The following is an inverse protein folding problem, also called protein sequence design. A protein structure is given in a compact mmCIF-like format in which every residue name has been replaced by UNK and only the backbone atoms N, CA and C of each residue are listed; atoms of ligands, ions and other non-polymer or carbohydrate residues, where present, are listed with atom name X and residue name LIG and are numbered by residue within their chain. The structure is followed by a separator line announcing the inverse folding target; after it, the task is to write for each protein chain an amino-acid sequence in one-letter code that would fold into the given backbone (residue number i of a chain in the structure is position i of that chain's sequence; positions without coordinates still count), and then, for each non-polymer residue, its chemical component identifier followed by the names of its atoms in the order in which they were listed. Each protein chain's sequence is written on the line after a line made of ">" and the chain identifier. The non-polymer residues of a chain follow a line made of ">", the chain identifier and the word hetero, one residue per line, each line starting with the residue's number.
data_IF_621167867418
#
_entry.id   IF_621167867418
#
_cell.length_a   1.000
_cell.length_b   1.000
_cell.length_c   1.000
_cell.angle_alpha   90.00
_cell.angle_beta   90.00
_cell.angle_gamma   90.00
#
_symmetry.space_group_name_H-M   'P 1'
#
loop_
_entity.id
_entity.type
_entity.pdbx_description
1 polymer ?
#
# COMPACT_ATOMS: atom_id res chain seq x y z
N UNK A 1 23.13 47.16 -36.60
CA UNK A 1 21.67 48.25 -35.98
C UNK A 1 20.27 47.34 -36.35
N UNK A 2 19.84 47.03 -35.05
CA UNK A 2 18.62 46.85 -35.02
C UNK A 2 18.53 44.92 -35.52
N UNK A 3 18.34 44.22 -34.64
CA UNK A 3 17.79 42.69 -34.17
C UNK A 3 16.30 42.94 -34.23
N UNK A 4 15.74 42.28 -35.56
CA UNK A 4 14.01 42.14 -35.44
C UNK A 4 14.06 40.58 -35.36
N UNK A 5 13.32 40.24 -34.34
CA UNK A 5 13.14 38.47 -34.31
C UNK A 5 11.67 38.13 -32.95
N UNK A 6 10.56 38.93 -33.47
CA UNK A 6 9.80 37.70 -34.47
C UNK A 6 9.17 37.29 -33.03
N UNK A 7 8.32 37.09 -32.58
CA UNK A 7 7.17 36.21 -31.96
C UNK A 7 6.84 35.06 -31.93
N UNK A 8 7.10 34.16 -31.26
CA UNK A 8 6.41 32.86 -31.18
C UNK A 8 5.91 31.86 -29.93
N UNK A 9 4.74 31.76 -29.95
CA UNK A 9 4.53 31.13 -29.10
C UNK A 9 4.41 29.82 -28.67
N UNK A 10 4.32 29.38 -27.35
CA UNK A 10 4.68 28.04 -26.71
C UNK A 10 3.25 28.12 -25.83
N UNK A 11 2.31 27.67 -26.42
CA UNK A 11 1.47 27.22 -25.20
C UNK A 11 0.83 25.54 -25.43
N UNK A 12 0.38 24.66 -24.63
CA UNK A 12 0.12 23.43 -23.88
C UNK A 12 0.12 22.56 -25.86
N UNK A 13 -0.46 21.12 -25.22
CA UNK A 13 -1.39 20.24 -24.46
C UNK A 13 -0.56 19.18 -23.54
N UNK A 14 -0.75 18.61 -22.49
CA UNK A 14 -1.81 18.01 -21.94
C UNK A 14 -2.44 16.41 -22.53
N UNK A 15 -2.66 16.20 -21.94
CA UNK A 15 -2.85 13.98 -21.83
C UNK A 15 -3.83 14.07 -22.54
N UNK A 16 -3.53 12.79 -23.83
CA UNK A 16 -4.39 11.96 -24.02
C UNK A 16 -3.66 10.43 -25.30
N UNK A 17 -3.25 9.91 -24.86
CA UNK A 17 -3.12 8.74 -25.62
C UNK A 17 -4.08 8.73 -27.18
N UNK A 18 -3.23 9.09 -27.60
CA UNK A 18 -2.94 8.27 -29.21
C UNK A 18 -1.80 8.67 -30.03
N UNK A 19 -0.64 7.11 -30.18
CA UNK A 19 0.23 7.06 -31.10
C UNK A 19 0.79 8.32 -32.26
N UNK A 20 1.27 8.87 -32.81
CA UNK A 20 1.80 9.27 -33.72
C UNK A 20 3.33 10.16 -33.91
N UNK A 21 4.06 8.69 -34.05
CA UNK A 21 5.45 9.08 -34.74
C UNK A 21 5.50 10.31 -35.83
N UNK A 22 6.16 10.92 -35.66
CA UNK A 22 7.19 12.20 -36.20
C UNK A 22 8.71 11.91 -36.12
N UNK A 23 9.21 11.44 -37.37
CA UNK A 23 11.06 11.45 -37.45
C UNK A 23 11.29 12.38 -38.12
N UNK A 24 12.12 13.08 -36.94
CA UNK A 24 13.43 14.04 -37.26
C UNK A 24 14.86 13.97 -36.88
N UNK A 25 15.33 13.05 -38.10
CA UNK A 25 16.68 12.71 -38.19
C UNK A 25 17.83 13.14 -37.54
N UNK A 26 18.68 13.14 -36.95
CA UNK A 26 19.25 13.67 -35.77
C UNK A 26 20.81 14.36 -36.52
N UNK A 27 21.40 15.18 -36.40
CA UNK A 27 22.64 16.19 -36.53
C UNK A 27 23.41 16.37 -34.84
N UNK A 28 23.76 15.99 -34.66
CA UNK A 28 25.00 15.63 -33.49
C UNK A 28 25.14 17.02 -32.73
N UNK A 29 25.27 16.82 -31.40
CA UNK A 29 25.87 17.64 -29.95
C UNK A 29 26.41 16.65 -29.13
N UNK A 30 27.62 16.43 -29.66
CA UNK A 30 28.51 15.80 -28.53
C UNK A 30 28.80 16.63 -27.47
N UNK A 31 28.83 16.04 -25.90
CA UNK A 31 28.81 16.38 -25.18
C UNK A 31 29.48 14.97 -24.23
N UNK A 32 30.12 14.54 -24.20
CA UNK A 32 30.84 14.13 -23.01
C UNK A 32 31.14 14.85 -22.52
N UNK A 33 30.18 14.81 -20.96
CA UNK A 33 30.46 15.26 -20.00
C UNK A 33 30.29 13.96 -18.71
N UNK A 34 30.96 13.26 -18.23
CA UNK A 34 31.50 12.51 -17.29
C UNK A 34 30.26 13.10 -15.92
N UNK A 35 29.45 12.20 -15.52
CA UNK A 35 28.46 12.79 -14.10
C UNK A 35 27.67 12.73 -14.71
N UNK A 36 26.93 11.41 -14.61
CA UNK A 36 25.36 10.83 -14.42
C UNK A 36 24.73 10.94 -13.32
N UNK A 37 24.57 12.08 -12.45
CA UNK A 37 23.23 12.23 -11.32
C UNK A 37 22.43 12.58 -12.52
N UNK A 38 22.17 11.35 -13.14
CA UNK A 38 20.25 11.70 -14.28
C UNK A 38 19.97 10.81 -12.64
N UNK A 39 19.02 11.71 -12.25
CA UNK A 39 17.96 11.31 -11.38
C UNK A 39 16.99 10.15 -12.91
N UNK A 40 16.66 9.23 -12.80
CA UNK A 40 16.23 8.25 -13.33
C UNK A 40 14.23 8.50 -13.39
N UNK A 41 13.97 9.19 -14.54
CA UNK A 41 13.02 9.84 -14.28
C UNK A 41 11.61 8.87 -14.26
N UNK A 42 11.89 7.55 -14.30
CA UNK A 42 10.70 6.47 -13.82
C UNK A 42 10.53 6.51 -12.71
N UNK A 43 11.69 6.54 -11.68
CA UNK A 43 11.69 6.28 -10.65
C UNK A 43 11.01 7.34 -9.57
N UNK A 44 11.70 8.89 -10.09
CA UNK A 44 11.24 10.09 -9.91
C UNK A 44 9.82 9.78 -10.17
N UNK A 45 8.60 9.24 -11.38
CA UNK A 45 7.65 9.47 -11.58
C UNK A 45 6.73 8.85 -10.60
N UNK A 46 7.43 7.19 -10.74
CA UNK A 46 6.95 6.56 -9.19
C UNK A 46 7.19 6.81 -7.87
N UNK A 47 8.03 7.35 -7.27
CA UNK A 47 7.98 7.96 -6.36
C UNK A 47 6.97 9.24 -6.13
N UNK A 48 6.63 9.80 -7.20
CA UNK A 48 6.01 11.22 -6.88
C UNK A 48 4.95 10.85 -7.15
N UNK A 49 4.06 9.41 -7.67
CA UNK A 49 3.03 8.94 -8.11
C UNK A 49 2.31 8.72 -6.83
N UNK A 50 3.36 8.04 -6.07
CA UNK A 50 2.91 7.06 -4.74
C UNK A 50 3.05 8.26 -4.01
N UNK A 51 3.74 9.29 -3.73
CA UNK A 51 3.94 10.41 -3.04
C UNK A 51 2.92 11.54 -2.88
N UNK A 52 1.91 11.57 -4.13
CA UNK A 52 0.55 12.31 -4.67
C UNK A 52 -0.74 11.48 -3.98
N UNK A 53 -0.71 10.24 -3.96
CA UNK A 53 -1.20 8.95 -3.61
C UNK A 53 -1.92 8.68 -1.84
N UNK A 54 -0.62 8.79 -1.61
CA UNK A 54 -0.33 8.48 -0.01
C UNK A 54 -0.92 9.32 1.05
N UNK A 55 -1.06 10.70 0.83
CA UNK A 55 -1.65 11.73 1.89
C UNK A 55 -2.94 12.68 0.91
N UNK A 56 -3.37 12.85 1.97
CA UNK A 56 -5.07 14.11 1.91
C UNK A 56 -3.99 15.52 2.00
N UNK A 57 -4.62 16.95 1.33
CA UNK A 57 -4.24 17.98 0.75
C UNK A 57 -5.10 18.88 1.50
N UNK A 58 -4.53 19.68 2.51
CA UNK A 58 -5.54 21.17 2.55
C UNK A 58 -6.29 22.06 1.43
N UNK A 59 -7.57 22.28 1.39
CA UNK A 59 -7.51 23.21 0.48
C UNK A 59 -8.00 24.20 1.12
N UNK A 60 -6.94 24.91 0.66
CA UNK A 60 -6.36 26.63 0.76
C UNK A 60 -6.82 27.28 -0.73
N UNK A 61 -8.10 26.73 -1.42
CA UNK A 61 -8.34 27.45 -2.81
C UNK A 61 -7.99 26.92 -3.88
N UNK A 62 -7.20 25.75 -3.51
CA UNK A 62 -6.77 24.51 -5.16
C UNK A 62 -8.17 24.01 -6.01
N UNK A 63 -9.15 23.40 -5.15
CA UNK A 63 -10.02 23.26 -5.32
C UNK A 63 -11.46 24.04 -5.46
N UNK A 64 -11.92 24.73 -6.32
CA UNK A 64 -12.72 25.85 -6.39
C UNK A 64 -14.23 25.52 -5.86
N UNK A 65 -14.28 25.51 -4.73
CA UNK A 65 -15.44 24.56 -3.81
C UNK A 65 -15.62 25.02 -2.41
N UNK A 66 -16.25 25.70 -2.15
CA UNK A 66 -16.10 25.84 -0.51
C UNK A 66 -16.66 25.57 0.35
N UNK A 67 -16.94 24.25 0.02
CA UNK A 67 -17.09 23.06 0.64
C UNK A 67 -16.39 21.75 1.21
N UNK A 68 -15.41 21.82 0.00
CA UNK A 68 -14.24 20.99 0.21
C UNK A 68 -13.07 21.61 1.11
N UNK A 69 -13.14 20.86 2.25
CA UNK A 69 -12.26 21.41 3.28
C UNK A 69 -10.80 20.40 3.14
N UNK A 70 -10.61 19.34 2.61
CA UNK A 70 -9.62 18.80 2.37
C UNK A 70 -9.82 18.31 1.06
N UNK A 71 -8.90 16.89 0.34
CA UNK A 71 -9.21 16.35 -0.81
C UNK A 71 -8.16 15.26 -1.15
N UNK A 72 -8.03 14.45 -1.67
CA UNK A 72 -6.61 13.36 -2.28
C UNK A 72 -7.47 12.59 -3.39
N UNK A 73 -6.35 12.01 -4.01
CA UNK A 73 -6.39 11.52 -5.14
C UNK A 73 -6.67 9.75 -5.05
N UNK A 74 -7.30 9.50 -5.68
CA UNK A 74 -7.62 7.59 -5.36
C UNK A 74 -7.66 7.00 -7.41
N UNK A 75 -7.57 5.78 -7.08
CA UNK A 75 -7.92 5.00 -8.26
C UNK A 75 -8.95 5.75 -9.03
N UNK A 76 -8.76 6.32 -10.10
CA UNK A 76 -10.09 6.58 -11.18
C UNK A 76 -10.45 7.78 -10.88
N UNK A 77 -9.50 8.82 -9.97
CA UNK A 77 -10.10 10.08 -9.43
C UNK A 77 -9.57 10.96 -8.21
N UNK A 78 -10.92 11.55 -7.97
CA UNK A 78 -10.32 12.37 -6.45
C UNK A 78 -11.00 12.28 -5.48
N UNK A 79 -11.06 12.29 -4.32
CA UNK A 79 -11.84 12.63 -3.59
C UNK A 79 -11.89 14.16 -2.56
N UNK A 80 -12.85 14.23 -2.12
CA UNK A 80 -12.97 15.53 -1.85
C UNK A 80 -14.10 15.66 -0.26
N UNK A 81 -13.48 16.37 1.37
CA UNK A 81 -14.04 15.72 1.91
C UNK A 81 -15.11 17.46 2.71
N UNK A 82 -15.93 17.44 2.51
CA UNK A 82 -16.69 18.68 3.21
C UNK A 82 -17.71 18.39 4.32
N UNK A 83 -18.07 19.30 4.65
CA UNK A 83 -18.79 18.98 6.01
C UNK A 83 -19.95 17.89 6.39
N UNK A 84 -20.50 18.08 5.05
CA UNK A 84 -22.10 17.15 5.26
C UNK A 84 -21.57 15.70 3.87
N UNK A 85 -20.42 15.88 3.61
CA UNK A 85 -20.87 14.70 2.30
C UNK A 85 -19.60 14.91 1.33
N UNK A 86 -19.34 13.97 0.94
CA UNK A 86 -18.00 13.78 0.60
C UNK A 86 -18.41 13.85 -0.85
N UNK A 87 -17.30 14.18 -1.88
CA UNK A 87 -17.44 14.50 -3.56
C UNK A 87 -16.66 13.63 -4.38
N UNK A 88 -17.14 12.62 -4.97
CA UNK A 88 -16.20 11.74 -5.97
C UNK A 88 -15.82 12.27 -7.20
N UNK A 89 -14.73 12.27 -7.55
CA UNK A 89 -14.85 13.25 -8.90
C UNK A 89 -14.07 11.97 -9.88
N UNK A 90 -14.67 11.80 -11.39
CA UNK A 90 -14.25 10.61 -12.53
C UNK A 90 -13.10 11.19 -12.86
N UNK A 91 -11.83 10.42 -12.77
CA UNK A 91 -11.02 11.06 -13.69
C UNK A 91 -11.36 11.20 -15.16
N UNK A 92 -10.70 12.21 -15.69
CA UNK A 92 -10.51 12.57 -17.41
C UNK A 92 -12.13 13.10 -17.53
N UNK A 93 -12.95 13.41 -16.57
CA UNK A 93 -14.55 14.30 -17.35
C UNK A 93 -14.73 14.95 -15.64
N UNK A 94 -15.12 15.71 -16.12
CA UNK A 94 -16.32 16.85 -14.94
C UNK A 94 -17.20 16.28 -13.79
N UNK A 95 -17.50 15.05 -14.01
CA UNK A 95 -18.50 14.31 -13.23
C UNK A 95 -18.27 14.23 -11.98
N UNK A 96 -18.98 14.48 -10.90
CA UNK A 96 -19.02 14.13 -9.56
C UNK A 96 -20.39 13.15 -9.06
N UNK A 97 -20.01 12.20 -7.80
CA UNK A 97 -21.01 11.47 -7.07
C UNK A 97 -20.51 12.35 -5.91
N UNK A 98 -22.25 12.31 -5.21
CA UNK A 98 -21.85 13.34 -3.84
C UNK A 98 -22.63 11.59 -3.01
N UNK A 99 -21.79 11.50 -1.92
CA UNK A 99 -21.89 10.86 -0.40
C UNK A 99 -22.58 11.47 0.52
N UNK A 100 -23.29 11.33 0.76
CA UNK A 100 -24.00 12.40 2.26
C UNK A 100 -24.51 11.77 3.60
N UNK A 101 -23.94 12.43 4.54
CA UNK A 101 -23.87 11.79 5.46
C UNK A 101 -25.50 12.19 6.01
N UNK A 102 -26.77 11.07 5.97
CA UNK A 102 -28.38 11.32 6.52
C UNK A 102 -28.00 10.97 8.10
N UNK A 103 -29.05 11.96 8.36
CA UNK A 103 -29.40 11.85 10.17
C UNK A 103 -28.28 11.95 10.89
N UNK A 104 -26.96 12.43 9.84
CA UNK A 104 -25.98 12.74 10.65
C UNK A 104 -25.27 14.19 10.93
N UNK A 105 -25.08 14.26 12.38
CA UNK A 105 -24.46 16.14 12.47
C UNK A 105 -23.46 16.57 11.22
N UNK A 106 -23.62 18.09 11.55
CA UNK A 106 -22.88 18.66 10.71
C UNK A 106 -21.29 18.57 11.68
N UNK A 107 -20.03 18.25 10.62
CA UNK A 107 -19.22 18.09 11.56
C UNK A 107 -17.76 18.52 10.47
N UNK A 108 -17.11 20.05 11.12
CA UNK A 108 -16.01 20.16 10.07
C UNK A 108 -14.85 18.58 10.09
N UNK A 109 -14.86 18.25 8.81
CA UNK A 109 -13.60 16.99 8.77
C UNK A 109 -12.06 18.06 9.45
N UNK A 110 -11.48 17.12 10.22
CA UNK A 110 -10.46 17.12 10.81
C UNK A 110 -9.31 16.03 9.47
N UNK A 111 -7.83 17.35 9.40
CA UNK A 111 -6.82 16.54 9.36
C UNK A 111 -6.04 16.00 10.83
N UNK A 112 -5.39 14.47 10.25
CA UNK A 112 -4.87 14.22 11.03
C UNK A 112 -3.22 13.20 10.97
N UNK A 113 -2.57 13.19 11.63
CA UNK A 113 -1.23 12.92 11.19
C UNK A 113 -0.49 13.48 10.24
N UNK A 114 0.09 14.61 10.26
CA UNK A 114 0.27 15.92 9.32
C UNK A 114 1.81 15.03 8.94
N UNK A 115 1.70 14.97 7.40
CA UNK A 115 2.95 14.67 6.82
C UNK A 115 4.15 15.68 6.65
N UNK A 116 4.99 15.78 6.85
CA UNK A 116 6.15 15.77 6.63
C UNK A 116 6.93 16.90 5.13
N UNK A 117 6.17 16.88 4.58
CA UNK A 117 5.84 17.24 3.35
C UNK A 117 5.02 18.21 2.51
N UNK A 118 5.32 19.29 2.57
CA UNK A 118 4.61 20.34 1.67
C UNK A 118 4.66 20.76 0.22
N UNK A 119 3.01 20.64 -0.14
CA UNK A 119 2.65 20.32 -1.88
C UNK A 119 2.80 21.79 -2.35
N UNK A 120 2.81 22.17 -3.48
CA UNK A 120 3.04 23.46 -4.08
C UNK A 120 2.00 23.09 -5.11
N UNK A 121 1.39 23.76 -5.27
CA UNK A 121 0.57 24.26 -7.03
C UNK A 121 0.61 25.41 -7.90
N UNK A 122 1.09 25.36 -9.06
CA UNK A 122 1.16 26.64 -9.75
C UNK A 122 0.07 25.77 -11.11
N UNK A 123 -0.94 26.91 -10.94
CA UNK A 123 -2.39 26.42 -11.62
C UNK A 123 -2.24 27.45 -13.00
N UNK A 124 -1.74 27.92 -13.36
CA UNK A 124 -1.37 29.34 -14.08
C UNK A 124 -2.21 30.23 -13.78
N UNK A 125 -3.56 30.39 -14.68
CA UNK A 125 -4.49 32.18 -14.27
C UNK A 125 -5.69 31.34 -12.92
N UNK A 126 -4.89 30.19 -12.32
CA UNK A 126 -5.72 30.00 -11.18
C UNK A 126 -5.12 29.98 -10.22
N UNK A 127 -3.96 30.84 -10.35
CA UNK A 127 -2.90 31.17 -9.32
C UNK A 127 -1.92 30.38 -8.70
N UNK A 128 -1.09 30.69 -7.66
CA UNK A 128 -0.02 29.49 -7.29
C UNK A 128 -0.53 29.55 -5.32
N UNK A 129 -0.14 28.15 -5.07
CA UNK A 129 -0.78 27.47 -3.99
C UNK A 129 0.60 27.04 -3.54
N UNK A 130 1.05 27.85 -2.64
CA UNK A 130 2.09 26.94 -1.90
C UNK A 130 2.32 26.88 -0.12
N UNK A 131 2.66 25.26 0.32
CA UNK A 131 2.71 25.59 1.43
C UNK A 131 1.95 24.59 1.95
N UNK A 132 1.10 23.64 1.08
CA UNK A 132 -0.07 23.09 1.58
C UNK A 132 0.69 22.11 2.05
N UNK A 133 -0.33 22.05 3.34
CA UNK A 133 -0.51 20.50 4.35
C UNK A 133 -1.14 19.59 3.79
N UNK A 134 -0.49 18.70 4.27
CA UNK A 134 -0.30 16.63 3.56
C UNK A 134 -1.24 16.11 4.97
N UNK A 135 -2.32 15.62 5.15
CA UNK A 135 -2.22 14.47 5.90
C UNK A 135 -2.49 13.16 5.50
N UNK A 136 -2.26 12.31 6.35
CA UNK A 136 -2.21 10.66 6.64
C UNK A 136 -3.81 9.81 6.33
N UNK A 137 -4.71 11.12 7.40
CA UNK A 137 -5.83 10.44 7.61
C UNK A 137 -6.60 12.34 7.63
N UNK A 138 -7.67 11.80 7.62
CA UNK A 138 -9.10 12.73 7.19
C UNK A 138 -10.28 11.65 8.39
N UNK A 139 -10.50 12.76 9.72
CA UNK A 139 -11.51 12.30 11.02
C UNK A 139 -12.56 13.29 10.94
N UNK A 140 -13.76 12.56 10.86
CA UNK A 140 -15.21 12.59 11.17
C UNK A 140 -15.55 12.25 12.75
N UNK A 141 -15.24 13.28 13.61
CA UNK A 141 -15.92 12.98 14.98
C UNK A 141 -17.31 12.97 15.36
N UNK A 142 -18.18 12.55 16.28
CA UNK A 142 -19.18 12.04 16.22
C UNK A 142 -20.33 12.62 15.03
N UNK A 143 -19.95 12.18 14.00
CA UNK A 143 -20.61 12.35 12.67
C UNK A 143 -21.81 11.51 13.16
N UNK A 144 -22.21 10.76 13.91
CA UNK A 144 -23.45 10.38 14.35
C UNK A 144 -23.55 9.75 15.44
N UNK A 145 -24.38 10.36 16.49
CA UNK A 145 -24.13 10.02 18.11
C UNK A 145 -23.18 8.97 18.36
N UNK A 146 -22.05 8.99 18.90
CA UNK A 146 -21.01 7.65 19.61
C UNK A 146 -20.78 7.01 18.29
N UNK A 147 -20.24 7.62 16.64
CA UNK A 147 -20.05 6.78 15.92
C UNK A 147 -18.94 8.17 15.27
N UNK A 148 -17.46 7.56 14.76
CA UNK A 148 -17.05 8.36 13.94
C UNK A 148 -16.54 7.69 12.82
N UNK A 149 -16.18 8.97 11.86
CA UNK A 149 -15.43 8.06 10.89
C UNK A 149 -14.00 8.56 9.77
N UNK A 150 -12.99 7.46 9.90
CA UNK A 150 -11.88 7.69 9.31
C UNK A 150 -11.90 7.53 8.28
N UNK A 151 -11.21 7.98 7.28
CA UNK A 151 -10.49 7.81 5.89
C UNK A 151 -8.93 7.86 6.11
N UNK A 152 -8.28 7.12 5.44
CA UNK A 152 -6.44 6.72 5.12
C UNK A 152 -6.05 6.79 4.01
N UNK A 153 -5.59 7.82 3.68
CA UNK A 153 -4.64 7.60 2.63
C UNK A 153 -3.87 6.20 2.39
N UNK A 154 -3.95 5.67 1.52
CA UNK A 154 -2.85 4.69 1.38
C UNK A 154 -2.42 4.21 -0.21
N UNK A 155 -1.47 4.03 -0.29
CA UNK A 155 -0.65 3.58 -1.86
C UNK A 155 -1.60 2.97 -2.94
N UNK A 156 -2.75 2.44 -2.47
CA UNK A 156 -3.53 1.94 -3.53
C UNK A 156 -4.85 3.03 -3.55
N UNK A 157 -4.72 3.62 -2.97
CA UNK A 157 -6.29 4.61 -2.77
C UNK A 157 -6.69 5.53 -1.08
N UNK A 158 -7.64 5.01 -1.56
CA UNK A 158 -8.32 5.84 -0.19
C UNK A 158 -9.42 4.91 0.88
N UNK A 159 -8.97 4.30 2.35
CA UNK A 159 -9.52 3.01 3.17
C UNK A 159 -11.02 4.36 4.29
N UNK A 160 -11.77 3.69 3.95
CA UNK A 160 -12.72 4.71 5.47
C UNK A 160 -12.57 3.18 6.56
N UNK A 161 -12.91 3.84 7.65
CA UNK A 161 -12.97 3.16 9.11
C UNK A 161 -14.06 3.80 9.84
N UNK A 162 -15.30 3.19 10.15
CA UNK A 162 -16.63 3.71 11.45
C UNK A 162 -15.53 2.81 12.78
N UNK A 163 -15.54 3.83 13.60
CA UNK A 163 -15.44 3.16 14.61
C UNK A 163 -16.63 3.39 15.98
N UNK A 164 -17.42 2.87 15.54
CA UNK A 164 -18.72 2.56 16.98
C UNK A 164 -18.40 2.31 18.39
N UNK A 165 -19.00 3.04 18.97
CA UNK A 165 -18.52 3.62 20.55
C UNK A 165 -19.89 2.54 21.57
N UNK A 166 -19.09 1.85 22.39
CA UNK A 166 -19.74 1.38 23.12
C UNK A 166 -21.39 1.81 23.16
N UNK A 167 -21.75 0.80 23.47
CA UNK A 167 -23.69 1.54 23.42
C UNK A 167 -24.47 2.06 21.91
N UNK A 168 -23.55 2.65 21.40
CA UNK A 168 -23.80 2.98 19.64
C UNK A 168 -24.71 1.82 18.69
N UNK A 169 -25.61 2.70 17.97
CA UNK A 169 -26.05 2.04 17.40
C UNK A 169 -25.75 2.29 15.67
N UNK A 170 -24.47 1.17 14.81
CA UNK A 170 -23.89 0.87 13.70
C UNK A 170 -25.61 1.26 12.55
N UNK A 171 -26.63 1.20 12.59
CA UNK A 171 -27.98 0.99 12.22
C UNK A 171 -27.86 2.70 12.11
N UNK A 172 -27.38 3.82 12.71
CA UNK A 172 -27.36 4.94 12.23
C UNK A 172 -26.74 5.83 10.83
N UNK A 173 -25.29 5.06 10.88
CA UNK A 173 -24.56 5.12 9.79
C UNK A 173 -25.84 5.04 8.19
N UNK A 174 -26.04 5.71 7.84
CA UNK A 174 -26.71 6.04 6.39
C UNK A 174 -26.33 6.88 5.45
N UNK A 175 -25.40 6.54 4.56
CA UNK A 175 -24.95 6.89 2.88
C UNK A 175 -25.97 7.30 1.95
N UNK A 176 -25.74 8.60 1.68
CA UNK A 176 -27.12 8.70 0.51
C UNK A 176 -25.94 9.08 -0.64
N UNK A 177 -26.00 8.19 -1.69
CA UNK A 177 -25.26 8.02 -2.69
C UNK A 177 -26.13 9.74 -3.96
N UNK A 178 -25.65 10.41 -4.29
CA UNK A 178 -26.53 11.20 -5.45
C UNK A 178 -25.28 11.74 -6.66
N UNK A 179 -25.94 11.58 -8.44
CA UNK A 179 -25.24 12.13 -9.26
C UNK A 179 -24.42 10.89 -9.77
N UNK A 180 -24.88 9.37 -9.31
CA UNK A 180 -24.38 8.55 -9.82
C UNK A 180 -25.79 8.08 -10.83
N UNK A 181 -25.34 7.38 -11.84
CA UNK A 181 -26.44 6.77 -13.21
C UNK A 181 -26.85 5.19 -11.99
N UNK A 182 -25.79 4.62 -11.56
CA UNK A 182 -26.56 3.47 -11.20
C UNK A 182 -25.49 3.60 -9.80
N UNK A 183 -26.81 2.74 -8.56
CA UNK A 183 -25.89 2.42 -7.52
C UNK A 183 -26.12 0.68 -7.77
N UNK A 184 -24.88 -0.22 -7.41
CA UNK A 184 -25.41 -1.23 -6.84
C UNK A 184 -25.02 -2.08 -5.41
N UNK A 185 -25.81 -2.58 -4.99
CA UNK A 185 -25.25 -2.80 -3.32
C UNK A 185 -25.31 -4.47 -2.71
N UNK A 186 -24.05 -5.17 -3.09
CA UNK A 186 -24.21 -6.34 -2.79
C UNK A 186 -23.94 -6.34 -1.16
N UNK A 187 -24.11 -8.06 -0.84
CA UNK A 187 -23.55 -8.32 0.88
C UNK A 187 -22.20 -7.70 1.34
N UNK A 188 -21.16 -7.44 0.43
CA UNK A 188 -19.73 -7.33 0.50
C UNK A 188 -19.14 -6.11 0.07
N UNK A 189 -20.08 -5.68 -1.36
CA UNK A 189 -19.66 -4.60 -2.22
C UNK A 189 -20.99 -3.91 -2.50
N UNK A 190 -20.05 -2.33 -2.77
CA UNK A 190 -21.11 -1.46 -3.25
C UNK A 190 -20.15 -0.84 -4.34
N UNK A 191 -21.48 -0.73 -5.99
CA UNK A 191 -20.30 -0.22 -6.98
C UNK A 191 -21.39 0.75 -7.19
N UNK A 192 -20.66 2.26 -7.50
CA UNK A 192 -21.68 3.32 -8.21
C UNK A 192 -21.01 3.40 -9.70
N UNK A 193 -21.70 3.46 -9.99
CA UNK A 193 -21.07 4.02 -11.77
C UNK A 193 -21.92 5.12 -12.02
N UNK A 194 -20.26 6.01 -13.13
CA UNK A 194 -21.28 7.47 -13.11
C UNK A 194 -20.08 7.27 -14.25
N UNK A 195 -21.16 7.58 -15.44
CA UNK A 195 -20.27 7.92 -16.84
C UNK A 195 -19.76 6.73 -17.68
N UNK A 196 -18.60 6.76 -17.61
CA UNK A 196 -17.94 5.44 -18.23
C UNK A 196 -16.92 4.83 -17.38
N UNK A 197 -16.68 5.47 -15.83
CA UNK A 197 -16.43 4.81 -14.43
C UNK A 197 -17.23 4.21 -13.39
N UNK A 198 -16.39 3.35 -12.63
CA UNK A 198 -17.33 2.72 -11.40
C UNK A 198 -16.10 2.91 -10.57
N UNK A 199 -16.55 3.66 -9.46
CA UNK A 199 -16.17 3.27 -8.05
C UNK A 199 -16.57 2.05 -7.30
N UNK A 200 -15.54 1.08 -6.73
CA UNK A 200 -15.56 -0.12 -6.16
C UNK A 200 -15.83 0.05 -4.47
N UNK A 201 -16.79 0.02 -4.01
CA UNK A 201 -16.30 -0.65 -2.71
C UNK A 201 -16.62 -1.97 -2.11
N UNK A 202 -15.17 -2.52 -1.28
CA UNK A 202 -15.05 -3.82 -1.48
C UNK A 202 -14.37 -5.06 -0.14
N UNK A 203 -14.75 -5.99 0.29
CA UNK A 203 -13.85 -6.14 1.33
C UNK A 203 -14.19 -5.86 2.49
N UNK A 204 -15.53 -5.44 2.58
CA UNK A 204 -16.24 -4.80 4.43
C UNK A 204 -16.13 -6.31 5.18
N UNK A 205 -15.52 -5.63 6.46
CA UNK A 205 -15.09 -6.57 7.66
C UNK A 205 -15.44 -6.12 8.34
N UNK A 206 -15.73 -6.42 9.97
CA UNK A 206 -15.69 -5.65 11.12
C UNK A 206 -15.29 -6.27 12.44
N UNK A 207 -14.81 -5.89 13.23
CA UNK A 207 -14.09 -6.50 14.47
C UNK A 207 -14.19 -5.98 15.59
N UNK A 208 -14.71 -6.52 16.65
CA UNK A 208 -14.69 -6.05 17.88
C UNK A 208 -13.61 -7.21 19.04
N UNK A 209 -12.56 -6.08 19.54
CA UNK A 209 -11.26 -7.11 20.41
C UNK A 209 -11.07 -8.33 19.49
N UNK A 210 -10.61 -7.40 18.09
CA UNK A 210 -9.74 -8.85 17.09
C UNK A 210 -10.70 -9.81 16.81
N UNK A 211 -12.17 -9.53 17.25
CA UNK A 211 -12.52 -10.84 16.93
C UNK A 211 -13.48 -10.33 15.43
N UNK A 212 -13.83 -11.37 14.42
CA UNK A 212 -14.50 -10.73 13.04
C UNK A 212 -15.72 -11.07 13.83
N UNK A 213 -16.46 -10.35 12.89
CA UNK A 213 -17.95 -10.22 13.20
C UNK A 213 -18.50 -9.74 11.66
N UNK A 214 -19.40 -10.80 11.79
CA UNK A 214 -20.20 -10.34 10.58
C UNK A 214 -20.97 -8.96 10.13
N UNK A 215 -20.46 -8.75 8.82
CA UNK A 215 -21.33 -7.14 8.83
C UNK A 215 -21.73 -7.76 7.24
N UNK A 216 -22.52 -7.20 6.65
CA UNK A 216 -22.85 -6.61 5.37
C UNK A 216 -23.17 -5.07 4.78
N UNK A 217 -23.29 -4.62 3.76
CA UNK A 217 -24.12 -3.56 3.33
C UNK A 217 -25.37 -4.25 3.42
N UNK A 218 -26.31 -2.77 3.29
CA UNK A 218 -27.82 -2.97 3.40
C UNK A 218 -28.21 -1.58 2.95
N UNK A 219 -29.26 -2.14 1.66
CA UNK A 219 -30.22 -0.51 1.31
C UNK A 219 -31.27 -0.19 2.38
N UNK A 220 -31.19 0.95 2.47
CA UNK A 220 -32.42 2.09 2.74
C UNK A 220 -33.02 2.68 2.14
N UNK A 221 -32.96 2.16 0.63
CA UNK A 221 -33.52 2.82 -0.53
C UNK A 221 -32.92 2.89 -1.59
N UNK A 222 -32.98 3.60 -2.45
CA UNK A 222 -32.39 3.59 -3.92
C UNK A 222 -31.52 4.10 -3.87
N UNK A 223 -30.97 5.26 -2.83
CA UNK A 223 -29.54 5.98 -2.85
C UNK A 223 -29.26 5.61 -2.14
N UNK A 224 -29.68 5.41 -0.66
CA UNK A 224 -29.21 5.22 0.53
C UNK A 224 -28.43 3.45 0.83
N UNK A 225 -27.56 3.55 1.72
CA UNK A 225 -26.84 2.24 1.69
C UNK A 225 -26.28 2.61 3.66
N UNK A 226 -25.90 1.52 4.06
CA UNK A 226 -25.52 1.60 5.11
C UNK A 226 -25.26 0.00 5.85
N UNK A 227 -24.97 -0.27 7.01
CA UNK A 227 -24.25 -1.06 7.56
C UNK A 227 -25.75 -2.28 8.01
N UNK A 228 -25.58 -3.51 8.02
CA UNK A 228 -26.36 -4.47 8.64
C UNK A 228 -25.20 -5.46 9.55
N UNK A 229 -24.97 -5.38 11.28
CA UNK A 229 -24.21 -5.91 11.75
C UNK A 229 -24.50 -7.08 12.40
N UNK A 230 -23.92 -8.56 12.21
CA UNK A 230 -24.52 -9.57 13.12
C UNK A 230 -24.55 -9.69 14.45
N UNK A 231 -24.88 -10.31 15.47
CA UNK A 231 -24.99 -10.34 17.34
C UNK A 231 -23.28 -9.99 17.60
N UNK A 232 -23.05 -8.70 18.54
CA UNK A 232 -22.00 -8.54 18.62
C UNK A 232 -22.31 -7.76 20.19
N UNK A 233 -21.17 -7.85 20.93
CA UNK A 233 -21.11 -7.27 22.57
C UNK A 233 -21.67 -5.64 22.16
N UNK A 234 -22.60 -5.05 22.44
CA UNK A 234 -23.06 -3.40 22.76
C UNK A 234 -22.18 -3.00 23.60
N UNK A 235 -21.58 -3.49 24.90
CA UNK A 235 -20.60 -3.05 25.93
C UNK A 235 -19.14 -3.01 25.29
N UNK A 236 -18.79 -3.16 24.14
CA UNK A 236 -17.77 -3.01 23.29
C UNK A 236 -17.63 -1.91 22.42
N UNK A 237 -16.67 -1.44 22.18
CA UNK A 237 -16.70 -0.60 20.79
C UNK A 237 -16.25 -1.63 20.25
N UNK A 238 -16.96 -1.49 18.64
CA UNK A 238 -16.88 -1.49 16.81
C UNK A 238 -16.65 -1.38 15.98
N UNK A 239 -15.49 -1.76 15.47
CA UNK A 239 -14.58 -1.18 13.88
C UNK A 239 -15.35 -1.63 12.68
N UNK A 240 -15.97 -0.96 11.90
CA UNK A 240 -16.61 -1.57 11.08
C UNK A 240 -15.68 -0.85 9.55
N UNK A 241 -15.11 -1.44 8.78
CA UNK A 241 -14.16 -1.72 7.46
C UNK A 241 -12.30 -1.18 8.05
N UNK A 242 -12.20 -2.14 9.20
CA UNK A 242 -10.77 -1.37 9.71
C UNK A 242 -9.41 -1.66 8.65
N UNK A 243 -8.89 -0.40 8.68
CA UNK A 243 -7.65 -0.69 8.07
C UNK A 243 -6.23 -1.54 9.07
N UNK A 244 -6.85 -2.57 8.71
CA UNK A 244 -6.36 -4.40 9.82
C UNK A 244 -4.95 -3.99 9.93
N UNK A 245 -3.64 -3.97 9.22
CA UNK A 245 -2.76 -3.31 9.55
C UNK A 245 -2.22 -2.73 8.02
N UNK A 246 -1.64 -1.62 7.89
CA UNK A 246 -0.36 -1.68 6.76
C UNK A 246 0.87 -0.90 7.79
N UNK A 247 2.18 -1.77 7.00
CA UNK A 247 3.56 -1.18 7.56
C UNK A 247 4.96 -1.45 6.47
N UNK A 248 5.46 -0.89 6.79
CA UNK A 248 7.01 -0.81 5.92
C UNK A 248 8.17 -1.77 7.03
N UNK A 249 8.63 -2.70 5.72
CA UNK A 249 9.31 -3.85 6.56
C UNK A 249 10.89 -3.67 5.20
N UNK A 250 11.78 -2.62 6.01
CA UNK A 250 13.40 -2.63 5.05
C UNK A 250 13.94 -1.64 5.40
N UNK A 251 14.84 -1.81 4.71
CA UNK A 251 16.54 -0.40 4.75
C UNK A 251 16.38 0.22 3.76
N UNK A 252 17.66 0.83 3.82
CA UNK A 252 18.27 2.29 3.23
C UNK A 252 17.87 1.56 1.43
N UNK A 253 18.66 0.49 1.51
CA UNK A 253 19.18 -0.89 0.05
C UNK A 253 18.10 -0.97 -0.56
N UNK A 254 18.13 -2.01 -1.61
CA UNK A 254 17.44 -2.75 -2.38
C UNK A 254 16.91 -3.63 -1.12
N UNK A 255 15.35 -4.29 -1.11
CA UNK A 255 14.83 -5.06 -0.28
C UNK A 255 13.82 -5.42 -1.00
N UNK A 256 13.39 -6.57 -1.13
CA UNK A 256 12.19 -7.23 -2.33
C UNK A 256 12.61 -8.42 -1.84
N UNK A 257 11.04 -8.79 -1.03
CA UNK A 257 9.80 -10.07 -0.86
C UNK A 257 10.05 -10.86 -2.79
N UNK A 258 10.28 -12.37 -2.21
CA UNK A 258 10.08 -13.51 -3.13
C UNK A 258 8.76 -14.16 -2.80
N UNK A 259 8.47 -14.43 -1.31
CA UNK A 259 7.30 -15.48 -0.94
C UNK A 259 6.63 -14.91 0.36
N UNK A 260 5.31 -15.58 0.38
CA UNK A 260 4.50 -14.84 1.69
C UNK A 260 3.75 -16.81 2.61
N UNK A 261 4.16 -16.83 3.07
CA UNK A 261 3.18 -17.90 3.95
C UNK A 261 2.87 -17.39 5.26
N UNK A 262 1.20 -18.01 5.63
CA UNK A 262 0.46 -17.51 6.58
C UNK A 262 0.46 -18.96 7.83
N UNK A 263 0.25 -18.99 9.32
CA UNK A 263 0.24 -20.09 9.82
C UNK A 263 -1.27 -20.17 10.30
N UNK A 264 -1.56 -20.93 10.71
CA UNK A 264 -3.24 -21.33 11.24
C UNK A 264 -3.74 -20.25 12.60
N UNK A 265 -2.73 -19.64 13.31
CA UNK A 265 -2.98 -18.48 14.25
C UNK A 265 -2.95 -17.14 13.19
N UNK A 266 -2.92 -16.64 11.76
CA UNK A 266 -2.84 -16.29 10.65
C UNK A 266 -1.46 -14.62 10.65
N UNK A 267 -0.79 -15.74 11.83
CA UNK A 267 0.83 -15.23 11.28
C UNK A 267 1.34 -14.84 10.61
N UNK A 268 1.93 -14.18 9.81
CA UNK A 268 2.71 -13.61 8.55
C UNK A 268 4.15 -14.14 8.08
N UNK A 269 4.55 -15.05 7.31
CA UNK A 269 6.09 -15.41 7.50
C UNK A 269 6.44 -14.58 5.68
N UNK A 270 7.92 -14.22 5.50
CA UNK A 270 7.94 -13.59 4.43
C UNK A 270 9.43 -14.12 4.23
N UNK A 271 9.35 -14.51 2.88
CA UNK A 271 10.84 -14.48 2.52
C UNK A 271 11.19 -13.88 1.20
N UNK A 272 12.49 -13.52 1.31
CA UNK A 272 13.15 -12.54 -0.09
C UNK A 272 14.71 -12.10 0.24
N UNK A 273 14.96 -11.00 -0.52
CA UNK A 273 16.58 -10.70 -0.23
C UNK A 273 16.33 -8.87 0.13
N UNK A 274 17.77 -8.76 0.52
CA UNK A 274 17.50 -7.52 0.55
C UNK A 274 19.47 -7.33 0.59
N UNK A 275 19.67 -5.99 0.14
CA UNK A 275 21.28 -5.26 0.14
C UNK A 275 21.09 -4.18 1.52
N UNK A 276 20.25 -4.30 2.69
CA UNK A 276 20.08 -3.49 3.36
C UNK A 276 21.20 -3.31 4.44
N UNK A 277 21.58 -3.19 4.73
CA UNK A 277 22.23 -3.45 6.48
C UNK A 277 22.06 -2.73 7.85
N UNK A 278 20.84 -2.23 7.66
CA UNK A 278 19.87 -1.79 8.22
C UNK A 278 17.98 -2.31 7.98
N UNK A 279 18.67 -3.42 7.76
CA UNK A 279 17.31 -4.17 7.60
C UNK A 279 16.96 -4.80 9.09
N UNK A 280 15.22 -4.16 9.29
CA UNK A 280 15.43 -4.66 10.57
C UNK A 280 15.34 -6.13 10.63
N UNK A 281 16.41 -6.23 12.47
CA UNK A 281 16.06 -7.63 12.81
C UNK A 281 15.90 -7.74 14.70
N UNK A 282 15.39 -8.88 14.66
CA UNK A 282 14.89 -9.13 15.95
C UNK A 282 14.54 -10.84 16.42
N UNK A 283 15.19 -10.77 17.37
CA UNK A 283 15.42 -12.79 17.26
C UNK A 283 15.78 -13.27 16.73
N UNK A 284 16.66 -12.55 16.28
CA UNK A 284 17.41 -13.03 15.11
C UNK A 284 18.51 -14.42 14.99
N UNK A 285 18.15 -15.83 14.13
CA UNK A 285 19.59 -16.45 14.07
C UNK A 285 20.86 -15.77 13.67
N UNK A 286 20.93 -14.72 12.57
CA UNK A 286 21.67 -13.96 12.18
C UNK A 286 21.71 -12.47 11.98
N UNK A 287 21.81 -11.29 12.97
CA UNK A 287 21.55 -10.11 12.62
C UNK A 287 22.71 -8.91 12.18
N UNK A 288 23.47 -9.70 11.07
CA UNK A 288 24.26 -8.57 10.57
C UNK A 288 24.32 -8.93 8.53
N UNK A 289 24.40 -8.28 8.05
CA UNK A 289 24.06 -9.10 6.50
C UNK A 289 25.95 -9.17 6.18
N UNK A 290 25.75 -9.94 5.30
CA UNK A 290 27.16 -10.66 4.67
C UNK A 290 27.80 -10.30 4.02
N UNK A 291 26.39 -9.89 2.23
CA UNK A 291 27.35 -10.23 1.11
C UNK A 291 26.85 -8.89 0.42
N UNK A 292 26.66 -9.29 -0.60
CA UNK A 292 25.97 -8.68 -1.82
C UNK A 292 24.11 -8.44 -1.50
N UNK A 293 23.72 -9.59 -1.37
CA UNK A 293 22.31 -9.84 -1.04
C UNK A 293 22.56 -10.65 -0.09
N UNK A 294 21.94 -10.75 1.08
CA UNK A 294 21.21 -11.79 1.67
C UNK A 294 19.98 -12.23 1.99
N UNK A 295 19.31 -13.20 2.13
CA UNK A 295 18.09 -13.74 2.19
C UNK A 295 17.74 -13.20 3.42
N UNK A 296 16.41 -12.83 3.52
CA UNK A 296 15.76 -12.66 4.76
C UNK A 296 14.80 -13.61 5.10
N UNK A 297 14.32 -13.73 6.35
CA UNK A 297 12.76 -14.17 6.68
C UNK A 297 12.23 -13.44 7.68
N UNK A 298 11.57 -12.61 7.56
CA UNK A 298 10.58 -12.25 9.05
C UNK A 298 9.04 -13.12 9.60
N UNK A 299 8.95 -12.98 10.70
CA UNK A 299 7.82 -13.48 11.12
C UNK A 299 6.74 -12.35 11.52
N UNK A 300 5.67 -11.63 11.17
CA UNK A 300 4.62 -10.93 11.54
C UNK A 300 3.48 -11.42 12.19
N UNK A 301 3.04 -10.70 13.30
CA UNK A 301 1.67 -10.94 13.83
C UNK A 301 0.78 -11.28 12.92
N UNK A 302 -0.54 -11.68 13.39
CA UNK A 302 -1.95 -12.01 12.56
C UNK A 302 -2.55 -10.48 11.80
N UNK A 303 -2.18 -9.37 13.17
CA UNK A 303 -2.48 -7.87 13.11
C UNK A 303 -1.74 -6.55 13.15
N UNK A 304 -0.36 -7.28 12.23
CA UNK A 304 0.74 -6.80 12.12
C UNK A 304 1.06 -6.09 13.15
N UNK A 305 1.35 -6.05 14.59
CA UNK A 305 1.98 -5.33 15.58
C UNK A 305 3.35 -5.76 15.99
N UNK A 306 3.16 -7.14 15.94
CA UNK A 306 4.47 -6.98 16.50
C UNK A 306 5.38 -8.34 15.45
N UNK A 307 6.52 -7.73 15.07
CA UNK A 307 7.66 -8.64 14.51
C UNK A 307 8.54 -9.44 15.39
N UNK A 308 8.03 -11.14 15.15
CA UNK A 308 7.81 -11.95 15.97
C UNK A 308 9.69 -12.29 15.96
N UNK A 309 10.07 -12.30 15.02
CA UNK A 309 11.72 -12.44 14.03
C UNK A 309 11.36 -11.93 13.37
N UNK A 310 12.86 -11.49 13.09
CA UNK A 310 13.54 -11.25 11.58
C UNK A 310 15.05 -11.12 11.33
N UNK A 311 15.29 -12.13 10.19
CA UNK A 311 16.51 -12.56 10.58
C UNK A 311 17.59 -12.46 8.86
N UNK A 312 18.74 -12.15 9.11
CA UNK A 312 19.57 -12.36 7.40
C UNK A 312 19.63 -14.31 8.06
N UNK A 313 19.65 -14.86 6.29
CA UNK A 313 20.31 -15.94 6.40
C UNK A 313 21.40 -15.98 4.90
N UNK A 314 22.93 -16.41 4.69
CA UNK A 314 23.26 -15.89 3.55
C UNK A 314 24.83 -16.31 3.88
N UNK A 315 26.15 -15.89 3.37
CA UNK A 315 27.87 -16.23 3.01
C UNK A 315 27.97 -14.96 2.68
N UNK A 316 28.79 -14.82 2.19
CA UNK A 316 30.00 -13.62 1.23
C UNK A 316 29.44 -12.77 -0.12
N UNK A 317 27.96 -13.73 -0.73
CA UNK A 317 27.78 -13.44 -2.15
C UNK A 317 26.33 -13.10 -2.68
N UNK A 318 25.87 -13.62 -2.92
CA UNK A 318 24.80 -13.44 -3.74
C UNK A 318 23.54 -14.34 -2.68
N UNK A 319 22.71 -14.32 -2.00
CA UNK A 319 21.92 -15.35 -1.37
C UNK A 319 20.49 -14.76 -1.57
N UNK A 320 19.54 -15.73 -2.29
CA UNK A 320 17.90 -15.47 -2.31
C UNK A 320 17.03 -16.10 -1.91
N UNK A 321 16.31 -15.84 -1.02
CA UNK A 321 14.89 -16.68 -0.08
C UNK A 321 13.94 -16.75 -1.68
N UNK A 322 13.76 -17.92 -2.63
CA UNK A 322 12.88 -17.37 -3.83
C UNK A 322 11.46 -18.04 -3.36
N UNK A 323 10.88 -19.04 -1.98
CA UNK A 323 9.80 -19.71 -1.85
C UNK A 323 10.16 -19.88 0.06
N UNK A 324 8.75 -19.71 0.53
CA UNK A 324 8.59 -20.23 1.86
C UNK A 324 7.14 -20.67 2.33
N UNK A 325 7.55 -21.98 2.97
CA UNK A 325 6.07 -22.33 3.33
C UNK A 325 6.68 -23.01 4.86
N UNK A 326 5.40 -23.40 5.69
CA UNK A 326 5.59 -22.96 7.67
C UNK A 326 4.95 -24.17 7.89
N UNK A 327 5.37 -25.06 8.69
CA UNK A 327 4.55 -26.37 9.13
C UNK A 327 4.03 -26.07 10.23
N UNK A 328 3.24 -26.81 10.70
CA UNK A 328 2.39 -26.93 11.77
C UNK A 328 2.84 -26.81 12.79
N UNK A 329 3.86 -26.98 13.34
CA UNK A 329 4.60 -26.63 14.46
C UNK A 329 5.07 -25.25 14.03
N UNK A 330 5.15 -23.89 13.60
CA UNK A 330 5.41 -23.10 13.10
C UNK A 330 6.87 -22.96 12.64
N UNK A 331 7.32 -23.65 11.64
CA UNK A 331 9.18 -23.89 11.36
C UNK A 331 8.81 -23.25 10.05
N UNK A 332 9.46 -22.63 9.73
CA UNK A 332 9.60 -21.79 8.19
C UNK A 332 11.02 -22.27 7.46
N UNK A 333 10.45 -23.35 6.37
CA UNK A 333 11.24 -23.65 5.30
C UNK A 333 11.69 -22.91 4.31
N UNK A 334 12.78 -22.26 3.76
CA UNK A 334 13.25 -21.66 2.77
C UNK A 334 13.60 -22.20 1.84
N UNK A 335 13.49 -21.98 0.44
CA UNK A 335 14.60 -22.58 -1.10
C UNK A 335 14.70 -20.94 -1.29
N UNK A 336 15.93 -21.17 -2.21
CA UNK A 336 16.75 -20.19 -2.55
C UNK A 336 17.52 -20.57 -3.54
N UNK A 337 17.79 -19.55 -3.97
CA UNK A 337 19.60 -19.75 -4.56
C UNK A 337 20.31 -19.19 -4.11
N UNK A 338 21.59 -18.96 -3.93
CA UNK A 338 23.17 -19.41 -3.48
C UNK A 338 24.39 -18.80 -4.49
N UNK A 339 24.95 -18.18 -4.61
CA UNK A 339 26.35 -18.07 -5.02
C UNK A 339 27.31 -18.26 -4.12
N UNK A 340 26.78 -17.97 -2.27
CA UNK A 340 28.11 -18.12 -1.41
C UNK A 340 28.40 -19.49 -1.48
N UNK A 341 30.14 -20.00 -1.27
CA UNK A 341 30.68 -20.78 -1.03
C UNK A 341 30.47 -20.97 0.29
N UNK A 342 30.33 -20.24 1.37
CA UNK A 342 29.78 -20.32 2.55
C UNK A 342 28.65 -19.75 3.63
N UNK A 343 27.29 -20.00 2.39
CA UNK A 343 26.14 -20.42 2.65
C UNK A 343 26.38 -21.33 4.02
N UNK A 344 25.33 -21.16 5.03
CA UNK A 344 25.59 -21.92 6.51
C UNK A 344 24.65 -22.73 5.74
N UNK A 345 25.46 -24.28 6.36
CA UNK A 345 24.59 -25.50 6.27
C UNK A 345 24.70 -26.30 7.83
N UNK A 346 23.77 -26.69 7.82
CA UNK A 346 23.50 -27.54 9.23
C UNK A 346 23.14 -29.02 8.69
N UNK A 347 22.78 -29.79 9.46
CA UNK A 347 22.67 -31.02 9.27
C UNK A 347 22.20 -31.84 7.54
N UNK A 348 23.12 -31.33 6.77
CA UNK A 348 23.00 -31.21 5.51
C UNK A 348 22.94 -32.29 4.41
N UNK A 349 22.08 -32.93 3.75
CA UNK A 349 21.94 -33.66 2.87
C UNK A 349 23.75 -33.58 1.78
N UNK A 350 24.00 -32.04 1.56
CA UNK A 350 25.01 -32.14 0.70
C UNK A 350 24.82 -30.46 1.77
N UNK A 351 26.48 -30.58 1.84
CA UNK A 351 27.16 -29.37 2.38
C UNK A 351 28.61 -28.73 1.51
N UNK A 352 28.27 -28.97 0.46
CA UNK A 352 29.53 -28.42 -0.46
C UNK A 352 28.38 -27.93 -1.56
N UNK A 353 29.06 -26.97 -1.93
CA UNK A 353 29.25 -25.92 -3.21
C UNK A 353 29.24 -25.95 -4.02
N UNK A 354 28.59 -26.12 -5.20
CA UNK A 354 28.96 -27.23 -6.79
C UNK A 354 29.25 -26.36 -7.79
N UNK A 355 29.49 -25.20 -8.31
CA UNK A 355 29.68 -24.54 -9.04
C UNK A 355 29.44 -23.38 -8.97
N UNK A 356 28.78 -22.39 -9.90
CA UNK A 356 28.52 -20.90 -10.48
C UNK A 356 27.07 -20.69 -9.67
N UNK A 357 26.66 -21.22 -8.91
CA UNK A 357 25.20 -21.12 -8.20
C UNK A 357 24.62 -22.03 -7.81
N UNK A 358 23.74 -22.25 -6.25
CA UNK A 358 23.29 -23.57 -6.44
C UNK A 358 21.95 -23.29 -5.34
N UNK A 359 20.77 -24.54 -5.34
CA UNK A 359 19.65 -23.90 -4.76
C UNK A 359 20.01 -24.38 -3.37
N UNK A 360 19.48 -23.82 -2.11
CA UNK A 360 19.47 -24.22 -0.90
C UNK A 360 18.18 -24.63 -0.51
N UNK A 361 18.03 -25.29 0.54
CA UNK A 361 16.93 -25.73 1.48
C UNK A 361 17.12 -25.60 2.82
N UNK A 362 16.65 -24.61 4.03
CA UNK A 362 16.67 -24.88 5.02
C UNK A 362 15.65 -24.60 5.43
N UNK A 363 15.65 -24.73 7.33
CA UNK A 363 14.21 -25.16 7.85
C UNK A 363 14.64 -24.30 9.02
N UNK A 364 13.83 -22.95 9.64
CA UNK A 364 13.81 -22.47 10.73
C UNK A 364 13.36 -22.37 11.48
N UNK A 365 13.87 -22.74 13.24
CA UNK A 365 13.01 -22.83 14.02
C UNK A 365 11.72 -21.92 14.35
N UNK A 366 10.73 -22.16 14.72
CA UNK A 366 9.24 -21.53 14.99
C UNK A 366 9.52 -19.98 15.61
N UNK A 367 10.66 -19.97 16.28
CA UNK A 367 11.37 -18.45 17.11
C UNK A 367 12.18 -17.37 16.45
N UNK A 368 12.52 -18.70 14.96
CA UNK A 368 13.57 -17.84 14.25
C UNK A 368 14.80 -17.50 14.84
N UNK A 369 14.88 -18.27 15.86
CA UNK A 369 16.25 -18.41 15.96
C UNK A 369 17.26 -19.13 16.16
N UNK A 370 17.49 -20.53 15.44
CA UNK A 370 17.87 -21.18 15.15
C UNK A 370 17.67 -21.66 13.44
N UNK A 371 18.93 -21.81 13.06
CA UNK A 371 18.98 -23.25 11.78
C UNK A 371 18.68 -24.47 12.12
N UNK A 372 17.75 -25.05 11.90
CA UNK A 372 17.34 -26.66 12.19
C UNK A 372 17.82 -27.53 10.86
N UNK A 373 17.89 -26.87 10.08
CA UNK A 373 18.44 -27.83 9.13
C UNK A 373 18.89 -27.19 7.77
N UNK A 374 20.13 -27.13 6.72
CA UNK A 374 20.21 -26.31 5.64
C UNK A 374 21.24 -27.11 4.66
N UNK A 375 20.60 -27.12 3.26
CA UNK A 375 21.79 -27.87 2.57
C UNK A 375 21.41 -27.23 1.42
N UNK A 376 22.63 -27.68 0.66
CA UNK A 376 22.63 -27.11 -1.15
C UNK A 376 21.75 -28.89 -1.87
N UNK A 377 20.95 -28.39 -2.91
CA UNK A 377 20.62 -28.08 -4.03
C UNK A 377 20.68 -28.33 -5.17
N UNK A 378 22.19 -29.31 -5.98
CA UNK A 378 22.41 -28.75 -7.29
C UNK A 378 23.50 -29.45 -7.78
N UNK A 379 23.85 -29.26 -8.68
CA UNK A 379 25.53 -29.63 -9.58
C UNK A 379 26.65 -29.12 -9.47
N UNK A 380 27.31 -29.25 -10.70
CA UNK A 380 28.43 -28.39 -11.16
C UNK A 380 28.21 -27.11 -11.64
N UNK A 381 26.70 -25.83 -12.20
CA UNK A 381 26.64 -25.24 -13.04
C UNK A 381 25.51 -24.38 -11.90
N UNK A 382 25.13 -23.48 -12.20
CA UNK A 382 23.53 -22.70 -12.07
C UNK A 382 22.66 -23.56 -11.63
N UNK A 383 22.39 -23.74 -10.62
CA UNK A 383 21.09 -24.43 -10.17
C UNK A 383 20.05 -23.10 -9.86
N UNK A 384 18.44 -23.48 -10.12
CA UNK A 384 17.91 -22.44 -9.68
C UNK A 384 16.70 -23.33 -9.08
N UNK A 385 15.50 -22.85 -8.00
CA UNK A 385 14.30 -23.46 -7.31
C UNK A 385 13.42 -22.45 -7.69
N UNK A 386 12.20 -23.10 -7.42
CA UNK A 386 10.87 -22.32 -7.79
C UNK A 386 9.97 -22.24 -6.62
N UNK A 387 9.70 -23.33 -6.09
CA UNK A 387 8.83 -23.64 -4.99
C UNK A 387 8.79 -24.57 -3.83
N UNK A 388 8.98 -24.28 -2.78
CA UNK A 388 8.67 -25.37 -1.82
C UNK A 388 7.25 -25.58 -1.29
N UNK A 389 7.41 -26.96 -0.72
CA UNK A 389 5.81 -26.74 -0.18
C UNK A 389 5.88 -28.24 0.89
N UNK A 390 5.58 -27.90 1.98
CA UNK A 390 5.32 -28.85 2.93
C UNK A 390 4.28 -29.28 3.40
N UNK A 391 4.27 -31.08 4.01
CA UNK A 391 2.89 -31.52 4.10
C UNK A 391 2.61 -31.20 5.58
N UNK A 392 1.18 -31.17 5.65
CA UNK A 392 0.62 -30.90 6.75
C UNK A 392 0.18 -31.47 7.55
#
# INVERSE_FOLDING_TARGET
>A
MRGKGILLALVLFMLSVVSLQLLLSPTSLDRSATGSNSIDETVADSAAHSAFLSQFYENIGQIANDDVRFYGRMPGGMIGFGESRIHLWMEGTDSCVFLSFEGADTVTPMGLDEVSRHTSYFLGDRGTYTGIRGYSQIAYEDLWPGIDLYYHATEDGVKYEFRVAAGSNPKDIRIRCEGHDSLVIGESTVCISKDNGTFVDEGLRAFQDLTDIDVTFSSYGPHTFGFEVDDYDKSKDLIIDPLVYSTFIGGRGEDSESSIAVDSSGNTYVAGYTSSGDFPTVNAYKSTFGGDWDCFVFKLSADGSTLFYSTFIGGTEYDRGSSIAVDSSGNAYVAGFTSSPDFPTVNAYNSTYGGDGDCFVFKLSADGSTLLYSTFIGGRREDSESSIAVDS
#
